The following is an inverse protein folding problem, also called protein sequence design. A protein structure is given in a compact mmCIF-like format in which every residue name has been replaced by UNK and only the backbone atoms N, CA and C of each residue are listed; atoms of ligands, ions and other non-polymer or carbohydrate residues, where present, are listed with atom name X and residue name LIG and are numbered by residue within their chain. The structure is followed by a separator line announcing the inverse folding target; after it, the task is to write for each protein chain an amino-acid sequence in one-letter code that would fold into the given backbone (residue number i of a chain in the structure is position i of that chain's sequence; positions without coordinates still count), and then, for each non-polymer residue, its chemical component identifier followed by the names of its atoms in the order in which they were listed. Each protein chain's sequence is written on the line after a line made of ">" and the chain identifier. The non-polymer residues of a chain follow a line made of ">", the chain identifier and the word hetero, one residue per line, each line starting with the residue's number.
data_IF_486539279654
#
_entry.id   IF_486539279654
#
_cell.length_a   1.000
_cell.length_b   1.000
_cell.length_c   1.000
_cell.angle_alpha   90.00
_cell.angle_beta   90.00
_cell.angle_gamma   90.00
#
_symmetry.space_group_name_H-M   'P 1'
#
loop_
_entity.id
_entity.type
_entity.pdbx_description
1 polymer ?
#
# COMPACT_ATOMS: atom_id res chain seq x y z
N UNK A 1 13.59 -18.51 -8.27
CA UNK A 1 13.03 -18.30 -6.90
C UNK A 1 13.71 -17.24 -6.25
N UNK A 2 12.80 -15.76 -6.00
CA UNK A 2 13.73 -14.44 -5.60
C UNK A 2 13.93 -14.83 -3.80
N UNK A 3 15.07 -15.39 -3.65
CA UNK A 3 15.20 -15.12 -2.35
C UNK A 3 15.45 -13.51 -2.35
N UNK A 4 14.70 -12.38 -1.49
CA UNK A 4 14.38 -11.29 -2.21
C UNK A 4 14.75 -10.66 -0.48
N UNK A 5 16.05 -10.45 -0.55
CA UNK A 5 17.10 -9.85 0.31
C UNK A 5 17.21 -8.21 0.27
N UNK A 6 15.92 -7.33 -0.49
CA UNK A 6 15.54 -6.58 -0.41
C UNK A 6 14.32 -5.92 0.53
N UNK A 7 14.36 -5.11 1.08
CA UNK A 7 13.25 -4.55 2.02
C UNK A 7 12.65 -3.36 0.97
N UNK A 8 11.25 -3.33 0.16
CA UNK A 8 10.81 -2.02 -0.30
C UNK A 8 10.36 -1.38 0.63
N UNK A 9 11.02 -0.48 1.12
CA UNK A 9 10.58 0.65 1.95
C UNK A 9 9.37 1.57 1.36
N UNK A 10 8.71 1.49 1.81
CA UNK A 10 6.88 1.41 1.68
C UNK A 10 6.42 2.59 1.34
N UNK A 11 6.94 3.58 0.95
CA UNK A 11 6.25 5.01 0.16
C UNK A 11 5.14 4.29 -0.87
N UNK A 12 5.62 3.58 -1.44
CA UNK A 12 4.86 3.44 -2.73
C UNK A 12 4.21 2.33 -2.97
N UNK A 13 4.57 1.00 -1.72
CA UNK A 13 3.67 -0.33 -2.17
C UNK A 13 1.85 -0.33 -2.29
N UNK A 14 1.88 0.07 -3.48
CA UNK A 14 0.49 0.33 -3.47
C UNK A 14 -0.10 -0.30 -5.45
N UNK A 15 -1.14 -0.59 -5.22
CA UNK A 15 -1.63 -0.93 -7.06
C UNK A 15 -0.72 -0.08 -8.22
N UNK A 16 -0.13 0.82 -7.96
CA UNK A 16 0.94 1.77 -8.96
C UNK A 16 2.28 1.22 -9.18
N UNK A 17 2.48 0.35 -8.42
CA UNK A 17 3.40 -0.35 -7.73
C UNK A 17 3.85 -1.65 -8.79
N UNK A 18 2.50 -1.80 -9.18
CA UNK A 18 3.00 -3.67 -10.10
C UNK A 18 2.94 -2.90 -11.51
N UNK A 19 3.43 -3.98 -12.24
CA UNK A 19 3.80 -3.51 -13.59
C UNK A 19 2.58 -4.69 -14.50
N UNK A 20 2.05 -4.86 -15.22
CA UNK A 20 1.39 -5.58 -15.59
C UNK A 20 1.96 -6.05 -16.90
N UNK A 21 2.43 -7.29 -17.60
CA UNK A 21 3.51 -7.24 -19.04
C UNK A 21 2.26 -7.28 -19.90
N UNK A 22 2.77 -6.77 -20.98
CA UNK A 22 1.87 -7.20 -22.45
C UNK A 22 2.21 -8.66 -22.54
N UNK A 23 1.34 -9.85 -22.63
CA UNK A 23 1.86 -11.53 -23.39
C UNK A 23 1.74 -11.51 -24.57
N UNK A 24 1.26 -10.06 -24.98
CA UNK A 24 1.91 -9.83 -26.75
C UNK A 24 2.34 -8.40 -27.33
N UNK A 25 3.59 -8.57 -27.37
CA UNK A 25 3.92 -7.77 -28.29
C UNK A 25 3.82 -7.05 -29.15
N UNK A 26 3.09 -7.27 -30.26
CA UNK A 26 1.96 -6.70 -30.90
C UNK A 26 1.07 -5.77 -30.53
N UNK A 27 0.18 -5.79 -29.20
CA UNK A 27 -0.19 -4.64 -28.21
C UNK A 27 0.11 -3.72 -28.53
N UNK A 28 1.73 -3.49 -28.01
CA UNK A 28 2.43 -2.35 -27.79
C UNK A 28 2.71 -1.59 -29.29
N UNK A 29 3.14 -2.33 -30.15
CA UNK A 29 3.68 -2.28 -31.83
C UNK A 29 2.59 -1.41 -32.31
N UNK A 30 0.90 -2.04 -32.34
CA UNK A 30 -0.26 -1.77 -32.77
C UNK A 30 -0.54 -0.06 -31.96
N UNK A 31 -0.42 -0.16 -30.56
CA UNK A 31 -0.42 1.36 -29.50
C UNK A 31 0.51 2.58 -30.28
N UNK A 32 2.14 2.01 -30.37
CA UNK A 32 2.65 2.97 -31.26
C UNK A 32 2.15 3.50 -32.40
N UNK A 33 1.90 2.49 -33.12
CA UNK A 33 1.35 2.87 -34.60
C UNK A 33 0.40 3.75 -34.34
N UNK A 34 -0.83 3.49 -33.66
CA UNK A 34 -2.09 4.20 -33.56
C UNK A 34 -1.94 6.02 -33.00
N UNK A 35 -0.36 6.11 -31.94
CA UNK A 35 -0.27 7.51 -31.25
C UNK A 35 0.79 8.17 -32.60
N UNK A 36 0.77 7.21 -33.49
CA UNK A 36 1.78 8.02 -34.74
C UNK A 36 0.81 8.60 -35.46
N UNK A 37 -0.33 8.12 -35.85
CA UNK A 37 -1.37 8.12 -36.96
C UNK A 37 -2.32 9.18 -36.58
N UNK A 38 -2.85 9.32 -35.01
CA UNK A 38 -3.61 9.99 -34.43
C UNK A 38 -2.98 10.12 -33.11
N UNK A 39 -1.76 11.39 -33.52
CA UNK A 39 -1.14 11.62 -31.62
C UNK A 39 -2.13 11.64 -30.52
N UNK A 40 -1.79 12.30 -29.24
CA UNK A 40 -2.49 12.20 -28.40
C UNK A 40 -2.57 14.04 -28.04
N UNK A 41 -3.40 14.93 -27.85
CA UNK A 41 -3.52 16.35 -27.76
C UNK A 41 -2.45 16.64 -26.63
N UNK A 42 -1.45 17.89 -26.57
CA UNK A 42 -0.30 17.89 -25.66
C UNK A 42 -0.28 19.36 -25.28
N UNK A 43 0.35 19.29 -24.36
CA UNK A 43 1.01 21.00 -23.98
C UNK A 43 2.10 20.74 -24.29
N UNK A 44 2.71 22.26 -24.83
CA UNK A 44 3.83 22.76 -23.90
C UNK A 44 4.29 23.29 -22.73
N UNK A 45 5.25 22.49 -22.71
CA UNK A 45 5.81 22.71 -21.02
C UNK A 45 7.50 22.77 -20.86
N UNK A 46 8.08 24.10 -20.74
CA UNK A 46 9.82 24.01 -20.28
C UNK A 46 10.03 23.77 -21.93
N UNK A 47 9.39 24.12 -22.73
CA UNK A 47 10.20 23.37 -24.58
C UNK A 47 9.50 22.02 -24.87
N UNK A 48 9.11 21.58 -24.03
CA UNK A 48 9.18 20.63 -24.28
C UNK A 48 7.40 19.80 -24.29
N UNK A 49 6.69 19.13 -25.21
CA UNK A 49 5.53 18.92 -25.24
C UNK A 49 5.19 17.72 -24.44
N UNK A 50 4.69 17.64 -23.71
CA UNK A 50 3.53 17.14 -22.82
C UNK A 50 2.66 16.55 -23.47
N UNK A 51 2.57 15.51 -23.66
CA UNK A 51 1.31 14.25 -24.36
C UNK A 51 0.41 13.80 -23.04
N UNK A 52 -1.14 13.77 -23.55
CA UNK A 52 -1.85 13.54 -22.49
C UNK A 52 -1.75 11.92 -22.59
N UNK A 53 -2.29 11.56 -21.69
CA UNK A 53 -1.86 9.95 -21.23
C UNK A 53 -3.19 9.14 -21.65
N UNK A 54 -2.95 7.95 -22.61
CA UNK A 54 -4.01 7.28 -23.09
C UNK A 54 -3.92 6.11 -22.43
N UNK A 55 -5.04 5.37 -21.35
CA UNK A 55 -4.54 3.98 -20.79
C UNK A 55 -4.90 3.04 -22.04
N UNK A 56 -6.36 3.02 -22.86
CA UNK A 56 -6.55 2.21 -24.04
C UNK A 56 -5.52 1.73 -24.83
N UNK A 57 -4.89 0.70 -24.45
CA UNK A 57 -4.26 -0.32 -25.49
C UNK A 57 -4.98 -0.88 -25.99
N UNK A 58 -6.48 -0.76 -26.28
CA UNK A 58 -7.01 -1.81 -27.13
C UNK A 58 -7.02 -2.94 -26.58
N UNK A 59 -8.02 -4.12 -27.13
CA UNK A 59 -8.06 -5.83 -27.13
C UNK A 59 -6.98 -6.63 -26.85
N UNK A 60 -6.80 -7.07 -25.31
CA UNK A 60 -5.63 -7.78 -25.07
C UNK A 60 -5.47 -8.91 -25.47
N UNK A 61 -5.31 -9.76 -26.75
CA UNK A 61 -5.75 -10.67 -27.56
C UNK A 61 -5.33 -11.88 -26.87
N UNK A 62 -3.87 -11.68 -25.97
CA UNK A 62 -3.52 -13.17 -25.37
C UNK A 62 -3.56 -13.19 -23.92
N UNK A 63 -4.22 -12.14 -23.17
CA UNK A 63 -4.64 -11.54 -21.75
C UNK A 63 -2.95 -10.97 -21.70
N UNK A 64 -3.39 -10.26 -20.02
CA UNK A 64 -1.76 -10.07 -19.42
C UNK A 64 -0.63 -11.15 -19.50
N UNK A 65 0.51 -10.47 -18.64
CA UNK A 65 2.05 -11.20 -18.80
C UNK A 65 2.01 -11.54 -17.04
N UNK A 66 3.37 -11.43 -16.90
CA UNK A 66 3.68 -11.66 -15.84
C UNK A 66 3.78 -9.74 -15.04
N UNK A 67 2.73 -10.49 -13.70
CA UNK A 67 3.35 -9.15 -12.54
C UNK A 67 4.59 -8.66 -12.25
N UNK A 68 4.67 -7.70 -12.27
CA UNK A 68 6.28 -7.67 -11.54
C UNK A 68 6.25 -6.41 -11.03
N UNK A 69 6.89 -6.18 -9.42
CA UNK A 69 7.57 -5.01 -8.64
C UNK A 69 8.06 -4.10 -9.21
N UNK A 70 7.75 -3.31 -9.61
CA UNK A 70 8.46 -1.71 -10.13
C UNK A 70 8.68 -0.74 -8.84
N UNK A 71 9.42 0.58 -8.89
CA UNK A 71 10.14 1.27 -8.02
C UNK A 71 10.76 1.04 -6.72
N UNK A 72 11.95 0.87 -6.48
CA UNK A 72 13.24 0.13 -5.83
C UNK A 72 13.14 1.76 -5.44
N UNK A 73 12.67 2.68 -5.87
CA UNK A 73 14.03 4.13 -4.99
C UNK A 73 13.95 4.34 -3.80
N UNK A 74 12.91 3.69 -3.20
CA UNK A 74 13.16 3.87 -1.49
C UNK A 74 13.37 2.63 -0.98
N UNK A 75 13.83 1.36 -1.33
CA UNK A 75 14.39 0.38 -0.73
C UNK A 75 15.04 0.44 -0.10
N UNK A 76 15.44 -0.37 0.80
CA UNK A 76 16.30 -0.74 1.96
C UNK A 76 17.16 -1.77 1.92
N UNK A 77 18.21 -2.25 2.35
CA UNK A 77 18.62 -3.39 3.07
C UNK A 77 18.45 -3.90 4.32
N UNK A 78 17.53 -5.09 3.95
CA UNK A 78 17.19 -5.67 5.35
C UNK A 78 18.20 -6.28 6.44
N UNK A 79 19.50 -6.34 6.03
CA UNK A 79 20.61 -6.69 7.10
C UNK A 79 21.63 -5.44 7.30
N UNK A 80 20.93 -4.43 7.25
CA UNK A 80 21.68 -2.96 7.68
C UNK A 80 21.97 -2.83 9.16
N UNK A 81 23.31 -2.55 9.65
CA UNK A 81 23.76 -2.43 10.90
C UNK A 81 22.70 -1.49 11.94
N UNK A 82 21.77 -1.06 11.02
CA UNK A 82 20.80 -0.22 11.83
C UNK A 82 19.61 -1.13 12.01
N UNK A 83 18.79 -0.71 13.27
CA UNK A 83 17.48 -1.40 13.03
C UNK A 83 16.89 -0.25 12.70
N UNK A 84 15.45 -0.63 11.69
CA UNK A 84 14.88 0.14 10.63
C UNK A 84 13.46 0.63 11.76
N UNK A 85 13.33 1.96 12.05
CA UNK A 85 12.21 2.73 12.89
C UNK A 85 11.56 3.80 12.63
N UNK A 86 11.88 4.20 11.18
CA UNK A 86 11.34 5.37 10.45
C UNK A 86 10.38 4.91 9.78
N UNK A 87 9.66 6.24 9.30
CA UNK A 87 7.84 6.07 8.53
C UNK A 87 8.34 5.95 7.24
N UNK A 88 8.21 4.31 6.52
CA UNK A 88 7.68 3.99 5.10
C UNK A 88 7.29 4.28 4.69
N UNK A 89 5.80 4.08 5.32
CA UNK A 89 3.76 3.38 4.66
C UNK A 89 3.67 4.58 4.46
N UNK A 90 2.41 4.68 3.65
CA UNK A 90 1.13 5.64 3.93
C UNK A 90 0.28 5.38 4.52
N UNK A 91 -0.10 6.10 5.19
CA UNK A 91 -1.22 6.01 6.55
C UNK A 91 -2.09 4.60 6.18
N UNK A 92 -2.54 4.28 5.17
CA UNK A 92 -3.76 3.52 5.12
C UNK A 92 -2.81 2.04 4.52
N UNK A 93 -1.84 1.83 4.60
CA UNK A 93 -1.18 0.58 4.11
C UNK A 93 -0.21 0.10 5.56
N UNK A 94 -0.15 1.19 6.43
CA UNK A 94 0.64 1.44 7.44
C UNK A 94 0.73 0.47 8.53
N UNK A 95 1.31 -0.37 8.82
CA UNK A 95 2.06 -2.55 9.29
C UNK A 95 1.85 -1.64 10.55
N UNK A 96 1.30 -2.31 11.70
CA UNK A 96 1.16 -2.43 13.25
C UNK A 96 2.09 -2.09 13.88
N UNK A 97 3.45 -2.72 13.70
CA UNK A 97 4.70 -2.53 13.69
C UNK A 97 5.79 -1.11 13.29
N UNK A 98 4.86 -0.73 12.51
CA UNK A 98 5.46 0.93 11.73
C UNK A 98 4.87 2.05 12.50
N UNK A 99 3.40 1.68 12.53
CA UNK A 99 2.30 2.86 13.19
C UNK A 99 2.83 3.05 14.68
N UNK A 100 3.14 1.82 15.25
CA UNK A 100 3.16 2.05 17.07
C UNK A 100 5.09 2.14 17.06
N UNK A 101 5.81 2.68 15.76
CA UNK A 101 7.04 2.47 15.89
C UNK A 101 8.18 1.92 16.45
N UNK A 102 7.66 0.71 16.36
CA UNK A 102 8.26 -0.83 16.73
C UNK A 102 9.56 -0.87 15.18
N UNK A 103 10.47 -1.47 15.82
CA UNK A 103 11.28 -2.02 14.83
C UNK A 103 10.81 -3.04 13.18
N UNK A 104 10.80 -2.53 12.33
CA UNK A 104 10.26 -3.07 11.10
C UNK A 104 11.07 -4.15 10.52
N UNK A 105 10.58 -4.82 9.84
CA UNK A 105 11.33 -5.98 8.71
C UNK A 105 10.48 -6.12 7.17
N UNK A 106 11.23 -6.88 6.74
CA UNK A 106 10.25 -7.74 5.13
C UNK A 106 8.73 -7.83 5.88
N UNK A 107 8.27 -8.21 7.13
CA UNK A 107 7.13 -8.11 7.78
C UNK A 107 5.96 -7.08 6.83
N UNK A 108 6.45 -5.76 6.74
CA UNK A 108 5.92 -4.84 6.15
C UNK A 108 6.02 -4.61 5.30
N UNK A 109 6.57 -5.41 4.48
CA UNK A 109 6.09 -5.73 2.91
C UNK A 109 4.80 -6.72 2.96
N UNK A 110 4.93 -7.86 3.84
CA UNK A 110 4.01 -8.77 3.91
C UNK A 110 2.60 -8.33 3.64
N UNK A 111 2.21 -7.25 5.08
CA UNK A 111 1.57 -6.56 5.46
C UNK A 111 0.88 -5.92 4.40
N UNK A 112 1.65 -4.99 3.59
CA UNK A 112 1.34 -4.39 2.55
C UNK A 112 0.91 -5.20 1.22
N UNK A 113 0.99 -6.41 0.71
CA UNK A 113 0.70 -7.31 -0.03
C UNK A 113 -0.52 -7.71 0.29
N UNK A 114 -0.71 -8.04 1.78
CA UNK A 114 -2.02 -8.71 1.97
C UNK A 114 -3.47 -7.48 1.76
N UNK A 115 -3.07 -6.06 2.09
CA UNK A 115 -3.46 -4.80 2.22
C UNK A 115 -4.39 -4.83 0.20
N UNK A 116 -3.34 -4.96 -0.40
CA UNK A 116 -3.26 -4.86 -1.87
C UNK A 116 -4.07 -6.11 -2.49
N UNK A 117 -3.94 -7.07 -1.76
CA UNK A 117 -4.82 -8.47 -2.34
C UNK A 117 -6.71 -7.69 -2.12
N UNK A 118 -6.42 -7.77 -0.57
CA UNK A 118 -7.58 -7.08 -0.22
C UNK A 118 -8.47 -6.08 -1.36
N UNK A 119 -8.21 -4.87 -1.49
CA UNK A 119 -8.17 -3.73 -2.43
C UNK A 119 -8.64 -4.24 -3.82
N UNK A 120 -7.87 -4.81 -4.22
CA UNK A 120 -7.94 -6.10 -5.62
C UNK A 120 -9.49 -6.88 -5.93
N UNK A 121 -9.67 -7.81 -4.49
CA UNK A 121 -10.73 -8.28 -4.28
C UNK A 121 -11.86 -7.94 -3.87
N UNK A 122 -11.88 -7.21 -3.01
CA UNK A 122 -13.24 -6.51 -2.33
C UNK A 122 -13.49 -4.62 -2.91
N UNK A 123 -12.78 -4.22 -3.81
CA UNK A 123 -12.86 -3.02 -3.85
C UNK A 123 -12.85 -1.95 -3.03
N UNK A 124 -12.18 -2.34 -1.88
CA UNK A 124 -12.24 -1.23 -0.86
C UNK A 124 -11.04 -1.71 0.41
N UNK A 125 -11.01 -0.49 1.19
CA UNK A 125 -9.38 -0.51 1.76
C UNK A 125 -10.06 -0.89 2.90
N UNK A 126 -8.96 -2.43 3.54
CA UNK A 126 -9.78 -2.56 5.33
C UNK A 126 -9.41 -1.46 6.22
N UNK A 127 -8.36 -0.41 6.18
CA UNK A 127 -8.01 0.42 7.30
C UNK A 127 -8.02 1.61 6.69
N UNK A 128 -9.36 2.96 6.93
CA UNK A 128 -9.49 3.88 6.04
C UNK A 128 -8.63 5.15 7.41
N UNK A 129 -9.00 4.55 8.83
CA UNK A 129 -8.16 5.22 10.30
C UNK A 129 -8.85 6.54 9.99
N UNK A 130 -10.08 6.47 9.66
CA UNK A 130 -11.18 7.58 9.64
C UNK A 130 -12.59 7.02 10.21
N UNK A 131 -12.77 8.34 11.26
CA UNK A 131 -14.29 7.88 11.93
C UNK A 131 -15.35 8.37 10.95
N UNK A 132 -16.72 8.15 10.85
CA UNK A 132 -17.75 8.50 10.22
C UNK A 132 -17.85 9.88 10.48
N UNK A 133 -18.27 11.05 9.64
CA UNK A 133 -18.62 12.18 9.61
C UNK A 133 -16.97 12.98 9.66
N UNK A 134 -16.15 12.95 9.42
CA UNK A 134 -14.62 13.29 9.37
C UNK A 134 -13.98 12.31 8.48
N UNK A 135 -13.21 13.17 7.62
CA UNK A 135 -12.27 12.60 6.25
C UNK A 135 -10.45 12.96 7.13
N UNK A 136 -10.53 13.24 8.59
CA UNK A 136 -9.18 13.25 8.99
C UNK A 136 -8.85 11.76 9.51
N UNK A 137 -7.35 11.83 9.13
CA UNK A 137 -6.94 10.52 9.65
C UNK A 137 -6.56 10.52 11.06
N UNK A 138 -6.95 9.54 11.54
CA UNK A 138 -6.48 9.23 12.98
C UNK A 138 -5.71 7.78 12.96
N UNK A 139 -5.00 8.17 13.52
CA UNK A 139 -3.75 6.91 14.17
C UNK A 139 -4.44 5.74 15.35
N UNK A 140 -5.17 6.30 16.06
CA UNK A 140 -6.07 5.76 17.60
C UNK A 140 -7.18 4.90 16.26
N UNK A 141 -7.75 5.51 15.85
CA UNK A 141 -8.68 5.11 14.68
C UNK A 141 -8.36 4.16 14.18
N UNK A 142 -7.58 3.84 13.10
CA UNK A 142 -6.31 2.85 12.75
C UNK A 142 -6.33 1.64 13.43
N UNK A 143 -5.41 2.34 14.77
CA UNK A 143 -5.59 0.63 15.28
C UNK A 143 -6.79 0.35 15.86
N UNK A 144 -7.43 1.03 16.43
CA UNK A 144 -8.81 0.41 16.76
C UNK A 144 -9.48 -0.27 15.37
N UNK A 145 -9.59 -0.17 14.27
CA UNK A 145 -10.14 -0.87 13.18
C UNK A 145 -8.79 -2.04 12.95
N UNK A 146 -7.67 -2.44 13.06
CA UNK A 146 -6.78 -3.30 13.27
C UNK A 146 -7.26 -4.38 13.99
N UNK A 147 -7.54 -4.32 15.43
CA UNK A 147 -7.75 -4.59 16.54
C UNK A 147 -9.12 -5.29 16.60
N UNK A 148 -9.85 -4.14 15.96
CA UNK A 148 -11.52 -5.31 15.91
C UNK A 148 -11.57 -6.57 14.78
N UNK A 149 -10.28 -6.19 13.69
CA UNK A 149 -10.48 -7.23 12.58
C UNK A 149 -9.64 -8.29 13.13
N UNK A 150 -8.49 -8.39 13.57
CA UNK A 150 -7.14 -8.64 14.23
C UNK A 150 -7.05 -9.22 16.06
N UNK A 151 -8.20 -8.75 16.43
CA UNK A 151 -7.97 -9.20 17.80
C UNK A 151 -6.90 -8.24 18.53
N UNK A 152 -6.42 -8.10 19.83
CA UNK A 152 -5.79 -7.32 20.65
C UNK A 152 -4.16 -7.30 20.65
N UNK A 153 -3.14 -6.74 20.14
CA UNK A 153 -1.76 -6.94 19.80
C UNK A 153 -1.08 -7.57 21.01
N UNK A 154 -0.02 -8.90 21.09
CA UNK A 154 0.13 -9.66 22.24
C UNK A 154 1.11 -8.93 22.74
N UNK A 155 0.78 -9.10 23.92
CA UNK A 155 2.20 -8.41 25.12
C UNK A 155 3.80 -8.25 24.96
N UNK A 156 3.96 -9.26 24.03
CA UNK A 156 5.63 -9.14 23.76
C UNK A 156 5.56 -8.17 22.02
N UNK A 157 4.60 -7.89 21.85
CA UNK A 157 4.48 -6.95 20.59
C UNK A 157 4.44 -5.72 21.23
N UNK A 158 3.58 -5.19 22.33
CA UNK A 158 3.86 -3.75 22.69
C UNK A 158 4.78 -4.07 23.49
N UNK A 159 5.87 -4.78 24.40
CA UNK A 159 6.85 -4.39 24.61
C UNK A 159 8.10 -3.65 23.49
N UNK A 160 8.01 -3.87 22.58
CA UNK A 160 9.11 -3.51 21.52
C UNK A 160 8.86 -2.08 20.87
N UNK A 161 7.02 -1.80 21.03
CA UNK A 161 6.80 -0.13 20.52
C UNK A 161 7.27 0.91 21.25
N UNK A 162 7.32 2.06 20.89
CA UNK A 162 7.47 3.20 21.45
C UNK A 162 6.76 3.38 22.61
N UNK A 163 6.62 3.88 24.11
CA UNK A 163 6.22 4.19 25.10
C UNK A 163 5.36 4.73 25.37
N UNK A 164 6.12 6.06 24.44
CA UNK A 164 5.45 7.31 24.21
C UNK A 164 3.93 7.11 23.64
N UNK A 165 3.81 6.85 22.50
CA UNK A 165 2.81 6.00 21.42
C UNK A 165 1.80 5.20 22.06
N UNK A 166 2.60 4.42 22.70
CA UNK A 166 1.89 3.01 23.61
C UNK A 166 0.96 3.63 25.11
N UNK A 167 1.69 4.70 25.58
CA UNK A 167 0.90 5.07 26.80
C UNK A 167 -0.61 5.84 26.27
N UNK A 168 -0.09 6.54 25.27
CA UNK A 168 -1.25 8.14 24.36
C UNK A 168 -2.79 6.77 24.39
N UNK A 169 -2.26 5.47 23.46
CA UNK A 169 -3.12 4.68 22.64
C UNK A 169 -3.99 3.67 23.84
N UNK A 170 -2.58 3.30 24.87
CA UNK A 170 -3.65 1.84 25.39
C UNK A 170 -3.42 2.18 26.95
N UNK A 171 -4.26 3.13 27.72
CA UNK A 171 -4.10 3.85 28.59
C UNK A 171 -4.99 2.33 29.65
N UNK A 172 -3.84 2.07 30.56
CA UNK A 172 -4.60 1.13 32.04
C UNK A 172 -4.83 -0.31 30.57
N UNK A 173 -4.50 -0.86 29.73
CA UNK A 173 -4.44 -2.10 28.80
C UNK A 173 -5.98 -2.39 27.89
N UNK A 174 -6.81 -0.79 27.99
CA UNK A 174 -8.20 -0.92 27.62
C UNK A 174 -7.64 -0.08 26.41
N UNK A 175 -7.91 -0.30 25.16
CA UNK A 175 -7.74 1.05 24.00
C UNK A 175 -9.06 2.24 24.44
N UNK A 176 -8.87 3.33 24.47
CA UNK A 176 -9.70 4.22 24.10
C UNK A 176 -10.53 4.40 22.82
N UNK A 177 -11.10 2.61 22.34
CA UNK A 177 -12.11 2.56 21.29
C UNK A 177 -12.70 3.98 21.03
N UNK A 178 -12.71 4.46 20.10
CA UNK A 178 -13.49 5.02 19.47
C UNK A 178 -14.74 4.30 18.99
N UNK A 179 -15.72 4.58 19.71
CA UNK A 179 -16.96 4.23 18.67
C UNK A 179 -16.45 4.18 17.27
N UNK A 180 -16.60 2.92 16.82
CA UNK A 180 -16.41 2.52 15.90
C UNK A 180 -17.59 1.76 14.64
N UNK A 181 -18.36 2.39 14.01
CA UNK A 181 -19.36 1.87 13.34
C UNK A 181 -19.12 0.19 12.98
N UNK A 182 -20.15 -0.28 12.57
CA UNK A 182 -19.87 -1.42 12.51
C UNK A 182 -19.10 -1.78 10.65
N UNK A 183 -18.22 -2.76 10.43
CA UNK A 183 -17.86 -2.86 9.37
C UNK A 183 -18.93 -3.27 8.25
N UNK A 184 -19.03 -2.29 7.11
CA UNK A 184 -19.57 -2.53 5.43
C UNK A 184 -19.08 -3.30 4.82
N UNK A 185 -19.79 -4.66 4.73
CA UNK A 185 -19.63 -5.76 3.78
C UNK A 185 -18.65 -7.16 4.16
N UNK A 186 -18.56 -6.86 5.70
CA UNK A 186 -17.69 -8.24 5.74
C UNK A 186 -19.14 -9.34 5.92
N UNK A 187 -19.88 -9.83 4.58
CA UNK A 187 -20.70 -10.99 4.86
C UNK A 187 -20.05 -12.09 4.37
N UNK A 188 -19.15 -12.69 5.54
CA UNK A 188 -18.53 -14.25 4.92
C UNK A 188 -19.41 -15.24 4.60
N UNK A 189 -19.82 -15.22 3.39
CA UNK A 189 -20.23 -16.39 2.89
C UNK A 189 -19.30 -17.40 3.48
#
# INVERSE_FOLDING_TARGET
>A
MLHIDYILSGKDFKSDNFLIAFKDPATLENYIRDQETNPPPYKMSAGRPIFESRPDFGPLKKGVGQVKISDFSTAVFGNGPVPHSHDIQPQQFCAPEVLLKATWSYSADIWNLGLVLWELLAETTVFNGRTRGSDEYSQAVHLAQMIRLLGPPPLQFLKKTDRSICSVIFRRRNLQIPRLDPLRGVQLA
#
